data_IF_422395601196
#
_entry.id   IF_422395601196
#
_cell.length_a   1.000
_cell.length_b   1.000
_cell.length_c   1.000
_cell.angle_alpha   90.00
_cell.angle_beta   90.00
_cell.angle_gamma   90.00
#
_symmetry.space_group_name_H-M   'P 1'
#
loop_
_entity.id
_entity.type
_entity.pdbx_description
1 polymer ?
#
# COMPACT_ATOMS: atom_id res chain seq x y z
N UNK A 1 6.76 -28.81 18.05
CA UNK A 1 5.53 -27.92 19.38
C UNK A 1 5.72 -26.07 19.93
N UNK A 2 7.44 -25.85 20.06
CA UNK A 2 7.08 -24.74 20.48
C UNK A 2 6.90 -23.70 19.87
N UNK A 3 7.39 -23.65 18.68
CA UNK A 3 6.90 -23.08 17.21
C UNK A 3 5.51 -22.31 17.50
N UNK A 4 4.29 -23.15 17.87
CA UNK A 4 3.32 -22.42 17.63
C UNK A 4 2.58 -21.63 18.76
N UNK A 5 3.34 -22.04 20.06
CA UNK A 5 3.20 -21.08 21.05
C UNK A 5 3.81 -20.02 20.85
N UNK A 6 5.14 -19.66 20.24
CA UNK A 6 5.57 -18.43 20.27
C UNK A 6 4.18 -17.37 19.09
N UNK A 7 4.08 -18.36 18.08
CA UNK A 7 3.17 -17.28 17.46
C UNK A 7 2.06 -17.06 17.81
N UNK A 8 1.26 -18.05 18.98
CA UNK A 8 0.30 -17.36 19.54
C UNK A 8 0.87 -15.72 20.15
N UNK A 9 1.95 -16.04 20.87
CA UNK A 9 2.24 -15.41 21.92
C UNK A 9 2.21 -13.91 21.04
N UNK A 10 2.74 -13.68 20.26
CA UNK A 10 3.09 -12.54 19.16
C UNK A 10 2.25 -12.05 18.56
N UNK A 11 0.80 -12.89 18.32
CA UNK A 11 -0.47 -12.53 17.47
C UNK A 11 -1.04 -11.34 18.67
N UNK A 12 -0.31 -11.78 20.17
CA UNK A 12 -1.59 -11.52 21.52
C UNK A 12 -0.72 -10.10 21.45
N UNK A 13 0.56 -10.12 21.63
CA UNK A 13 1.31 -9.02 22.28
C UNK A 13 1.84 -7.88 21.22
N UNK A 14 1.65 -8.15 19.57
CA UNK A 14 1.87 -7.12 18.60
C UNK A 14 0.52 -7.51 18.00
N UNK A 15 -0.08 -6.20 17.76
CA UNK A 15 -1.54 -5.79 17.14
C UNK A 15 -0.94 -5.93 15.34
N UNK A 16 -1.06 -6.59 14.66
CA UNK A 16 -0.73 -6.82 13.05
C UNK A 16 0.65 -7.84 13.06
N UNK A 17 0.68 -8.65 14.15
CA UNK A 17 2.09 -9.63 13.45
C UNK A 17 1.59 -10.41 12.57
N UNK A 18 0.24 -11.13 12.59
CA UNK A 18 -0.07 -11.84 11.72
C UNK A 18 -0.17 -11.77 10.06
N UNK A 19 -0.79 -10.35 10.01
CA UNK A 19 -0.46 -9.30 8.89
C UNK A 19 1.06 -8.93 8.29
N UNK A 20 2.39 -8.76 9.41
CA UNK A 20 3.52 -8.93 8.90
C UNK A 20 3.89 -10.00 8.32
N UNK A 21 3.27 -11.50 8.64
CA UNK A 21 3.78 -12.20 8.09
C UNK A 21 2.90 -12.63 6.60
N UNK A 22 1.94 -12.12 6.16
CA UNK A 22 0.97 -12.33 5.14
C UNK A 22 1.04 -11.33 4.40
N UNK A 23 1.74 -10.47 4.41
CA UNK A 23 1.84 -9.23 4.09
C UNK A 23 2.04 -9.01 2.29
N UNK A 24 1.49 -8.79 1.42
CA UNK A 24 1.90 -9.10 -0.05
C UNK A 24 2.97 -8.47 -0.12
N UNK A 25 4.31 -8.96 -0.62
CA UNK A 25 5.56 -9.05 -1.35
C UNK A 25 5.60 -8.08 -2.59
N UNK A 26 4.77 -7.84 -3.50
CA UNK A 26 5.39 -7.72 -4.78
C UNK A 26 4.06 -6.32 -5.22
N UNK A 27 4.78 -5.17 -5.68
CA UNK A 27 3.99 -3.68 -6.08
C UNK A 27 2.47 -4.50 -6.38
N UNK A 28 2.52 -5.34 -7.35
CA UNK A 28 0.84 -5.99 -7.86
C UNK A 28 0.21 -6.59 -7.06
N UNK A 29 0.76 -7.16 -6.23
CA UNK A 29 -0.34 -8.21 -4.98
C UNK A 29 -0.53 -7.24 -4.11
N UNK A 30 0.12 -6.04 -3.55
CA UNK A 30 -0.40 -4.61 -2.75
C UNK A 30 -1.35 -4.08 -3.02
N UNK A 31 -1.33 -4.01 -4.81
CA UNK A 31 -2.14 -2.67 -5.60
C UNK A 31 -3.24 -3.35 -5.54
N UNK A 32 -3.46 -4.92 -5.63
CA UNK A 32 -4.53 -5.44 -5.58
C UNK A 32 -5.28 -5.43 -4.52
N UNK A 33 -4.84 -5.97 -3.41
CA UNK A 33 -5.34 -5.97 -1.94
C UNK A 33 -5.99 -4.76 -1.79
N UNK A 34 -4.67 -3.78 -2.13
CA UNK A 34 -5.55 -2.32 -1.49
C UNK A 34 -6.81 -2.19 -2.28
N UNK A 35 -6.89 -2.12 -3.86
CA UNK A 35 -8.15 -1.96 -4.31
C UNK A 35 -9.06 -2.75 -4.13
N UNK A 36 -9.33 -4.00 -3.27
CA UNK A 36 -10.45 -4.97 -3.22
C UNK A 36 -10.92 -4.68 -1.94
N UNK A 37 -9.95 -4.70 -0.85
CA UNK A 37 -9.79 -4.86 0.34
C UNK A 37 -9.68 -3.54 1.50
N UNK A 38 -9.03 -2.66 0.81
CA UNK A 38 -8.76 -1.03 1.84
C UNK A 38 -9.60 0.07 0.98
N UNK A 39 -9.98 0.24 -0.27
CA UNK A 39 -10.80 1.29 -0.94
C UNK A 39 -12.37 1.46 -0.34
N UNK A 40 -12.76 2.21 -0.01
CA UNK A 40 -14.40 2.18 -0.54
C UNK A 40 -14.96 1.78 -1.12
N UNK A 41 -16.26 1.23 -1.45
CA UNK A 41 -17.17 0.58 -2.42
C UNK A 41 -17.13 1.45 -3.46
N UNK A 42 -16.81 0.93 -4.46
CA UNK A 42 -16.47 1.30 -5.69
C UNK A 42 -17.83 2.46 -6.12
N UNK A 43 -18.69 2.80 -6.16
CA UNK A 43 -19.84 3.73 -6.54
C UNK A 43 -19.27 5.14 -5.53
N UNK A 44 -18.90 5.09 -4.31
CA UNK A 44 -18.41 6.08 -3.66
C UNK A 44 -16.60 6.67 -4.69
N UNK A 45 -16.31 5.82 -5.17
CA UNK A 45 -14.87 6.40 -6.18
C UNK A 45 -15.31 6.90 -7.44
N UNK A 46 -16.68 6.86 -7.98
CA UNK A 46 -16.85 7.34 -9.53
C UNK A 46 -16.70 8.68 -9.58
N UNK A 47 -16.81 9.48 -8.44
CA UNK A 47 -16.74 10.54 -8.38
C UNK A 47 -15.56 11.52 -8.58
N UNK A 48 -14.43 10.63 -8.55
CA UNK A 48 -12.62 10.69 -8.10
C UNK A 48 -12.60 11.47 -9.47
N UNK A 49 -11.62 12.38 -9.85
CA UNK A 49 -11.40 12.47 -10.92
C UNK A 49 -9.32 11.82 -10.85
N UNK A 50 -9.78 10.91 -11.37
CA UNK A 50 -8.36 10.36 -11.66
C UNK A 50 -7.41 10.93 -12.82
N UNK A 51 -8.07 11.40 -13.57
CA UNK A 51 -7.06 12.35 -14.91
C UNK A 51 -6.22 13.65 -13.89
N UNK A 52 -6.54 13.94 -12.63
CA UNK A 52 -6.09 15.26 -12.14
C UNK A 52 -5.98 15.12 -10.81
N UNK A 53 -4.64 13.98 -10.72
CA UNK A 53 -3.71 13.90 -9.64
C UNK A 53 -2.22 14.07 -9.07
N UNK A 54 -2.73 15.68 -8.17
CA UNK A 54 -1.83 16.36 -8.03
C UNK A 54 -0.72 15.30 -6.84
N UNK A 55 0.08 15.93 -6.80
CA UNK A 55 1.39 15.38 -6.10
C UNK A 55 1.39 15.60 -4.70
N UNK A 56 0.28 16.74 -4.41
CA UNK A 56 0.71 17.84 -3.06
C UNK A 56 -0.50 17.93 -2.73
N UNK A 57 -1.89 17.54 -3.16
CA UNK A 57 -2.97 18.03 -2.99
C UNK A 57 -3.75 16.25 -2.79
N UNK A 58 -5.68 16.58 -2.80
CA UNK A 58 -6.16 15.57 -2.74
C UNK A 58 -6.15 14.63 -2.15
N UNK A 59 -7.11 13.60 -1.75
CA UNK A 59 -7.01 12.02 -1.12
C UNK A 59 -5.84 11.15 -1.63
N UNK A 60 -5.46 11.27 -3.03
CA UNK A 60 -4.39 10.74 -3.45
C UNK A 60 -3.48 10.77 -2.44
N UNK A 61 -2.85 11.58 -2.06
CA UNK A 61 -1.42 11.63 -0.98
C UNK A 61 -1.96 11.16 0.44
N UNK A 62 -3.64 10.95 0.54
CA UNK A 62 -3.51 10.04 2.04
C UNK A 62 -3.72 8.67 1.68
N UNK A 63 -4.12 8.40 0.77
CA UNK A 63 -3.39 7.17 0.36
C UNK A 63 -2.52 5.94 0.12
N UNK A 64 -1.46 7.34 -0.50
CA UNK A 64 -0.09 7.02 -0.80
C UNK A 64 0.54 6.82 1.05
N UNK A 65 -0.09 7.81 2.08
CA UNK A 65 0.15 7.11 3.37
C UNK A 65 -0.16 5.96 3.77
N UNK A 66 -1.27 5.69 3.15
CA UNK A 66 -1.67 4.70 4.29
C UNK A 66 -1.81 3.37 3.17
N UNK A 67 -0.87 3.24 1.89
CA UNK A 67 0.07 2.40 1.41
C UNK A 67 1.56 1.72 1.89
N UNK A 68 2.03 2.91 2.73
CA UNK A 68 3.20 2.87 3.40
C UNK A 68 2.69 2.44 5.20
N UNK A 69 2.08 2.32 5.50
CA UNK A 69 0.99 2.53 6.80
C UNK A 69 0.97 1.09 6.92
N UNK A 70 -0.18 0.21 5.82
CA UNK A 70 -0.24 -0.33 6.12
C UNK A 70 0.70 -1.73 5.06
N UNK A 71 1.16 -1.62 4.43
CA UNK A 71 2.46 -2.91 3.75
C UNK A 71 3.69 -2.22 3.97
N UNK A 72 4.21 -1.63 4.76
CA UNK A 72 5.62 -1.46 5.83
C UNK A 72 6.39 -0.71 4.71
N UNK A 73 5.95 -0.02 3.42
CA UNK A 73 6.61 0.09 2.40
C UNK A 73 7.84 1.53 3.16
N UNK A 74 7.22 2.71 3.51
CA UNK A 74 7.68 3.71 3.73
C UNK A 74 7.68 3.65 5.27
N UNK A 75 8.64 3.93 6.64
CA UNK A 75 8.16 4.82 7.43
C UNK A 75 7.68 5.70 7.42
N UNK A 76 7.35 6.96 6.67
CA UNK A 76 7.03 7.69 6.23
C UNK A 76 6.89 8.45 5.08
N UNK A 77 6.15 8.79 4.67
CA UNK A 77 5.73 9.34 3.00
C UNK A 77 5.38 11.01 3.29
N UNK A 78 6.57 11.18 2.41
CA UNK A 78 6.75 12.63 2.71
C UNK A 78 6.34 13.72 1.62
N UNK A 79 5.67 14.47 2.74
CA UNK A 79 5.45 15.66 1.25
C UNK A 79 7.23 16.31 0.67
N UNK A 80 7.40 16.30 -0.75
CA UNK A 80 8.61 16.46 -1.97
C UNK A 80 9.56 17.22 -1.27
N UNK A 81 9.01 17.85 0.15
CA UNK A 81 10.23 18.85 0.21
C UNK A 81 11.54 18.36 1.89
N UNK A 82 10.88 17.11 2.09
CA UNK A 82 11.31 16.51 2.88
C UNK A 82 12.75 15.21 3.35
N UNK A 83 13.94 15.86 3.20
CA UNK A 83 14.87 14.63 2.43
C UNK A 83 15.25 13.41 3.64
N UNK A 84 14.35 12.97 4.58
CA UNK A 84 14.80 11.66 5.09
C UNK A 84 13.74 10.35 4.71
N UNK A 85 13.94 9.76 3.64
CA UNK A 85 13.14 8.31 3.42
C UNK A 85 13.73 7.39 4.22
N UNK A 86 12.66 6.63 4.66
CA UNK A 86 13.32 5.37 5.63
C UNK A 86 12.26 4.05 5.25
N UNK A 87 13.13 3.26 4.86
CA UNK A 87 12.56 1.92 4.60
C UNK A 87 11.56 1.28 5.64
N UNK A 88 10.64 1.05 5.36
CA UNK A 88 9.39 0.10 6.27
C UNK A 88 10.05 -1.07 6.28
N UNK A 89 8.83 -2.10 7.38
CA UNK A 89 9.07 -3.20 7.75
C UNK A 89 8.97 -4.34 6.56
N UNK A 90 8.73 -4.20 5.68
CA UNK A 90 8.30 -5.32 4.48
C UNK A 90 9.60 -5.28 3.56
N UNK A 91 10.41 -6.23 4.86
CA UNK A 91 11.77 -6.78 3.77
C UNK A 91 11.49 -7.93 2.53
N UNK A 92 10.16 -8.27 2.22
CA UNK A 92 10.22 -9.11 1.39
C UNK A 92 9.73 -8.10 0.12
N UNK A 93 8.74 -7.33 0.25
CA UNK A 93 8.86 -6.64 -1.27
C UNK A 93 10.66 -5.71 -1.62
N UNK A 94 11.42 -5.54 -0.24
CA UNK A 94 12.55 -4.68 -0.40
C UNK A 94 13.46 -5.83 -1.40
N UNK A 95 13.14 -7.13 -1.48
CA UNK A 95 14.11 -7.93 -2.00
C UNK A 95 13.80 -8.35 -3.42
N UNK A 96 12.46 -8.42 -3.59
CA UNK A 96 11.75 -7.99 -4.94
C UNK A 96 11.37 -6.80 -6.15
N UNK A 97 11.57 -6.08 -4.90
CA UNK A 97 12.10 -4.80 -5.49
C UNK A 97 13.44 -3.95 -5.62
N UNK A 98 14.46 -4.45 -6.01
CA UNK A 98 15.76 -3.89 -5.66
C UNK A 98 16.32 -2.66 -6.08
N UNK A 99 16.87 -2.18 -5.47
CA UNK A 99 17.00 -0.23 -5.98
C UNK A 99 15.93 0.61 -6.15
N UNK A 100 14.65 0.47 -5.99
CA UNK A 100 13.81 1.87 -5.72
C UNK A 100 14.11 2.43 -4.16
N UNK A 101 14.21 3.64 -4.09
CA UNK A 101 13.45 3.94 -2.62
C UNK A 101 12.47 4.21 -2.51
N UNK A 102 12.13 4.44 -1.03
CA UNK A 102 10.94 3.61 -0.48
C UNK A 102 9.54 4.73 -0.69
N UNK A 103 10.00 5.92 -1.14
CA UNK A 103 8.55 7.03 -1.82
C UNK A 103 8.44 6.10 -2.98
N UNK A 104 9.23 6.46 -3.96
CA UNK A 104 9.35 6.04 -5.54
C UNK A 104 8.85 4.41 -5.17
N UNK A 105 8.90 3.85 -4.63
CA UNK A 105 7.77 2.17 -4.69
C UNK A 105 6.57 2.28 -4.18
N UNK A 106 6.15 3.26 -3.32
CA UNK A 106 5.26 3.78 -2.62
C UNK A 106 3.93 4.10 -4.28
N UNK A 107 4.86 5.63 -4.91
CA UNK A 107 4.47 5.94 -6.08
C UNK A 107 4.34 4.89 -6.86
N UNK A 108 5.11 3.85 -7.38
CA UNK A 108 4.59 2.90 -8.18
C UNK A 108 3.32 1.64 -7.92
N UNK A 109 2.83 1.24 -6.21
CA UNK A 109 2.36 0.82 -5.81
C UNK A 109 1.15 1.05 -6.44
N UNK A 110 1.35 3.08 -6.33
CA UNK A 110 -0.49 3.55 -5.92
C UNK A 110 -0.38 3.85 -7.35
N UNK A 111 0.66 4.23 -8.87
CA UNK A 111 0.07 4.13 -10.22
C UNK A 111 -0.73 2.53 -10.13
N UNK A 112 -0.07 1.59 -10.16
CA UNK A 112 -0.76 0.25 -10.47
C UNK A 112 -2.30 0.36 -10.29
N UNK A 113 -1.92 0.59 -8.75
CA UNK A 113 -3.66 0.69 -8.07
C UNK A 113 -4.46 1.01 -8.87
N UNK A 114 -4.16 2.73 -9.29
CA UNK A 114 -4.95 3.74 -10.16
C UNK A 114 -5.30 2.74 -11.38
N UNK A 115 -4.62 2.47 -11.86
CA UNK A 115 -4.57 1.76 -13.53
C UNK A 115 -5.72 0.84 -13.08
N UNK A 116 -5.60 -0.05 -12.47
CA UNK A 116 -6.18 -1.33 -11.55
C UNK A 116 -7.76 -0.67 -11.56
N UNK A 117 -8.04 0.69 -10.73
CA UNK A 117 -9.37 1.19 -10.47
C UNK A 117 -10.52 1.55 -11.46
N UNK A 118 -9.23 2.42 -12.63
CA UNK A 118 -9.78 2.68 -13.96
C UNK A 118 -10.30 1.55 -14.52
N UNK A 119 -9.87 0.38 -15.16
CA UNK A 119 -10.24 -0.84 -15.26
C UNK A 119 -10.99 -1.17 -14.63
N UNK A 120 -11.50 -1.41 -13.34
CA UNK A 120 -12.65 -1.92 -12.62
C UNK A 120 -13.97 -0.94 -12.65
N UNK A 121 -13.36 0.48 -13.16
CA UNK A 121 -14.87 1.35 -12.99
C UNK A 121 -15.29 1.45 -14.79
N UNK A 122 -14.60 0.83 -15.59
CA UNK A 122 -15.19 0.87 -17.32
C UNK A 122 -15.90 -0.07 -17.06
N UNK A 123 -15.37 -1.31 -16.75
CA UNK A 123 -16.10 -3.01 -16.72
C UNK A 123 -17.24 -2.95 -16.33
N UNK A 124 -17.76 -2.24 -15.26
CA UNK A 124 -18.91 -2.01 -14.76
C UNK A 124 -19.54 -0.77 -15.35
N UNK A 125 -19.21 0.21 -16.26
CA UNK A 125 -20.20 1.18 -16.83
C UNK A 125 -20.59 -0.08 -18.35
N UNK A 126 -20.06 -0.63 -18.42
CA UNK A 126 -20.18 -1.29 -19.88
C UNK A 126 -21.01 -2.27 -19.68
#
# INVERSE_FOLDING_TARGET
MKRLLWIHLLKRITPNFHWRLTCPDTVDSIAVDFVERRLPKLDSLRDLDFGNITRCGDPWFAWRRRICFLYGVSNHYHNPSDPVVLRGWNHRLWRNEPGYEPEALVDRIFDEMIQRLQLKLEDVSG
#
